data_IF_123036973238
#
_entry.id   IF_123036973238
#
_cell.length_a   1.000
_cell.length_b   1.000
_cell.length_c   1.000
_cell.angle_alpha   90.00
_cell.angle_beta   90.00
_cell.angle_gamma   90.00
#
_symmetry.space_group_name_H-M   'P 1'
#
loop_
_entity.id
_entity.type
_entity.pdbx_description
1 polymer ?
#
# COMPACT_ATOMS: atom_id res chain seq x y z
N UNK A 1 -26.20 -15.92 -31.49
CA UNK A 1 -25.67 -15.60 -29.89
C UNK A 1 -24.93 -16.62 -29.61
N UNK A 2 -23.89 -17.02 -29.59
CA UNK A 2 -23.03 -18.19 -29.28
C UNK A 2 -22.48 -17.58 -28.29
N UNK A 3 -22.95 -18.78 -27.45
CA UNK A 3 -22.31 -18.76 -25.66
C UNK A 3 -20.59 -19.41 -25.64
N UNK A 4 -20.02 -18.23 -26.01
CA UNK A 4 -18.42 -18.44 -26.17
C UNK A 4 -18.07 -18.98 -24.42
N UNK A 5 -18.86 -19.97 -24.30
CA UNK A 5 -18.06 -20.71 -23.14
C UNK A 5 -16.76 -20.86 -23.17
N UNK A 6 -16.38 -20.53 -22.40
CA UNK A 6 -14.59 -20.53 -22.59
C UNK A 6 -13.83 -21.87 -22.58
N UNK A 7 -12.57 -22.21 -23.35
CA UNK A 7 -12.32 -23.23 -23.21
C UNK A 7 -11.98 -23.98 -21.96
N UNK A 8 -12.56 -25.24 -21.24
CA UNK A 8 -12.54 -25.93 -19.90
C UNK A 8 -10.60 -25.48 -19.17
N UNK A 9 -9.78 -25.41 -19.69
CA UNK A 9 -8.65 -24.72 -19.15
C UNK A 9 -8.45 -23.87 -18.76
N UNK A 10 -8.77 -22.67 -19.48
CA UNK A 10 -8.86 -21.36 -19.81
C UNK A 10 -9.91 -21.19 -18.16
N UNK A 11 -10.81 -21.47 -18.04
CA UNK A 11 -12.14 -21.48 -16.90
C UNK A 11 -11.24 -21.76 -15.65
N UNK A 12 -11.04 -23.57 -15.68
CA UNK A 12 -10.03 -23.84 -14.44
C UNK A 12 -9.00 -22.75 -13.98
N UNK A 13 -8.07 -22.62 -15.15
CA UNK A 13 -6.83 -21.41 -14.89
C UNK A 13 -7.38 -20.06 -13.95
N UNK A 14 -8.62 -19.72 -14.11
CA UNK A 14 -8.81 -18.55 -13.96
C UNK A 14 -9.31 -18.71 -12.54
N UNK A 15 -9.93 -19.95 -12.63
CA UNK A 15 -10.60 -20.18 -11.17
C UNK A 15 -9.63 -20.46 -9.83
N UNK A 16 -8.58 -20.48 -10.15
CA UNK A 16 -7.38 -20.95 -9.37
C UNK A 16 -6.71 -19.96 -8.81
N UNK A 17 -6.52 -18.99 -9.68
CA UNK A 17 -5.99 -17.42 -9.39
C UNK A 17 -7.09 -16.98 -8.82
N UNK A 18 -7.75 -16.71 -9.10
CA UNK A 18 -9.30 -16.15 -7.84
C UNK A 18 -9.52 -16.94 -6.52
N UNK A 19 -8.99 -17.92 -6.22
CA UNK A 19 -9.23 -18.78 -5.34
C UNK A 19 -7.90 -18.42 -4.32
N UNK A 20 -6.80 -17.93 -4.94
CA UNK A 20 -5.59 -17.73 -4.11
C UNK A 20 -5.23 -16.07 -4.07
N UNK A 21 -5.87 -15.40 -5.01
CA UNK A 21 -5.98 -14.04 -4.82
C UNK A 21 -6.60 -13.31 -3.67
N UNK A 22 -7.57 -14.18 -3.35
CA UNK A 22 -8.65 -13.78 -2.12
C UNK A 22 -7.64 -13.90 -0.63
N UNK A 23 -7.87 -14.48 -0.47
CA UNK A 23 -6.74 -15.09 1.04
C UNK A 23 -5.01 -13.57 1.25
N UNK A 24 -4.62 -14.00 -0.31
CA UNK A 24 -3.75 -12.61 -0.21
C UNK A 24 -3.77 -10.80 -0.03
N UNK A 25 -4.93 -11.10 -0.59
CA UNK A 25 -5.50 -9.64 -0.37
C UNK A 25 -6.57 -9.27 0.73
N UNK A 26 -6.68 -10.13 1.30
CA UNK A 26 -7.18 -10.51 2.86
C UNK A 26 -5.76 -9.94 3.81
N UNK A 27 -5.04 -11.05 3.95
CA UNK A 27 -4.07 -10.74 4.41
C UNK A 27 -3.32 -9.62 4.45
N UNK A 28 -2.96 -9.01 2.76
CA UNK A 28 -2.49 -7.77 3.07
C UNK A 28 -3.37 -6.56 3.49
N UNK A 29 -4.67 -6.58 3.41
CA UNK A 29 -5.31 -5.42 4.28
C UNK A 29 -5.27 -5.34 5.42
N UNK A 30 -5.14 -6.89 5.98
CA UNK A 30 -5.32 -6.72 7.58
C UNK A 30 -3.97 -6.12 7.90
N UNK A 31 -2.78 -6.81 7.18
CA UNK A 31 -1.37 -6.02 7.48
C UNK A 31 -1.58 -4.78 7.77
N UNK A 32 -2.09 -3.69 6.59
CA UNK A 32 -2.22 -2.40 6.23
C UNK A 32 -2.83 -1.74 8.16
N UNK A 33 -4.24 -2.26 7.60
CA UNK A 33 -4.75 -2.15 8.74
C UNK A 33 -4.26 -1.82 10.28
N UNK A 34 -3.65 -3.17 10.50
CA UNK A 34 -2.73 -3.46 11.96
C UNK A 34 -1.53 -2.70 11.86
N UNK A 35 -0.78 -2.18 10.54
CA UNK A 35 -0.08 -0.83 10.67
C UNK A 35 -0.97 0.44 10.92
N UNK A 36 -1.84 0.52 10.80
CA UNK A 36 -2.36 1.68 10.91
C UNK A 36 -3.06 2.12 12.35
N UNK A 37 -3.67 0.80 12.73
CA UNK A 37 -4.18 0.87 14.06
C UNK A 37 -3.20 0.65 15.68
N UNK A 38 -1.53 0.00 15.20
CA UNK A 38 -0.54 0.10 16.17
C UNK A 38 -0.06 1.20 16.14
N UNK A 39 0.31 2.46 15.25
CA UNK A 39 0.63 3.77 15.22
C UNK A 39 -0.57 4.63 15.96
N UNK A 40 -1.47 3.96 16.05
CA UNK A 40 -2.63 5.16 16.94
C UNK A 40 -2.76 4.77 18.39
N UNK A 41 -2.40 3.64 18.98
CA UNK A 41 -2.23 2.97 20.00
C UNK A 41 -0.91 3.39 20.40
N UNK A 42 0.18 3.60 19.96
CA UNK A 42 1.12 3.70 20.35
C UNK A 42 1.65 5.21 20.67
N UNK A 43 0.72 6.14 20.51
CA UNK A 43 0.64 7.41 20.63
C UNK A 43 0.39 7.85 22.31
N UNK A 44 1.17 9.18 22.47
CA UNK A 44 0.78 9.15 24.33
C UNK A 44 -0.23 10.08 23.95
N UNK A 45 -0.65 10.10 25.25
CA UNK A 45 -1.43 10.97 25.15
C UNK A 45 -1.79 12.14 25.30
N UNK A 46 -0.32 12.95 26.16
CA UNK A 46 -0.04 14.39 26.29
C UNK A 46 0.49 14.90 25.00
N UNK A 47 0.95 14.06 24.07
CA UNK A 47 1.13 14.50 22.74
C UNK A 47 1.17 15.64 22.42
N UNK A 48 -0.25 15.96 22.19
CA UNK A 48 -0.98 17.07 21.30
C UNK A 48 -1.21 18.37 22.17
N UNK A 49 -1.14 18.28 23.52
CA UNK A 49 -1.44 19.31 24.71
C UNK A 49 0.62 19.51 24.40
N UNK A 50 1.07 19.01 24.51
CA UNK A 50 2.38 19.43 24.53
C UNK A 50 2.92 20.10 22.97
N UNK A 51 2.37 19.66 21.84
CA UNK A 51 2.57 20.54 20.51
C UNK A 51 2.14 21.24 20.43
N UNK A 52 0.78 21.71 21.09
CA UNK A 52 -0.24 22.75 20.82
C UNK A 52 0.96 24.00 21.78
N UNK A 53 1.43 23.67 22.95
CA UNK A 53 2.24 24.55 23.82
C UNK A 53 3.35 25.28 23.26
N UNK A 54 4.08 24.40 22.47
CA UNK A 54 5.23 24.69 22.03
C UNK A 54 5.05 25.28 20.37
N UNK A 55 3.81 25.00 19.63
CA UNK A 55 4.03 25.55 18.21
C UNK A 55 2.87 26.34 17.76
N UNK A 56 1.49 26.49 18.77
CA UNK A 56 0.09 27.18 18.42
C UNK A 56 -0.58 26.38 18.06
N UNK A 57 -2.06 26.79 17.82
CA UNK A 57 -2.73 26.33 17.29
C UNK A 57 -2.81 25.98 15.71
N UNK A 58 -2.40 26.70 14.79
CA UNK A 58 -2.50 26.86 13.56
C UNK A 58 -1.25 25.87 12.67
N UNK A 59 0.02 25.75 13.09
CA UNK A 59 0.64 24.76 13.17
C UNK A 59 -0.16 23.24 12.90
N UNK A 60 -0.71 23.02 14.64
CA UNK A 60 -1.05 22.10 14.79
C UNK A 60 -2.57 21.53 13.74
N UNK A 61 -2.92 22.60 13.57
CA UNK A 61 -4.10 22.34 12.24
C UNK A 61 -3.89 22.31 10.62
N UNK A 62 -2.51 22.98 10.69
CA UNK A 62 -1.92 22.83 9.42
C UNK A 62 -1.22 21.30 9.18
N UNK A 63 -0.99 20.78 10.42
CA UNK A 63 -0.41 18.84 10.60
C UNK A 63 -1.45 18.06 10.37
N UNK A 64 -2.63 18.37 11.03
CA UNK A 64 -3.87 17.92 10.72
C UNK A 64 -4.20 17.70 9.15
N UNK A 65 -3.97 18.79 8.66
CA UNK A 65 -4.61 18.82 7.41
C UNK A 65 -3.47 17.58 6.98
N UNK A 66 -2.18 18.10 6.58
CA UNK A 66 -1.54 17.22 6.25
C UNK A 66 -1.64 16.34 6.49
N UNK A 67 -1.70 15.17 7.19
CA UNK A 67 -1.79 14.23 7.91
C UNK A 67 -3.53 13.25 7.34
N UNK A 68 -4.61 14.25 7.21
CA UNK A 68 -5.93 13.45 6.31
C UNK A 68 -5.56 13.58 4.76
N UNK A 69 -4.50 14.64 4.14
CA UNK A 69 -4.23 14.66 2.70
C UNK A 69 -3.02 13.08 2.75
N UNK A 70 -2.20 12.78 3.73
CA UNK A 70 -1.25 11.96 3.77
C UNK A 70 -2.24 10.35 3.77
N UNK A 71 -3.33 10.64 4.78
CA UNK A 71 -4.06 9.45 4.87
C UNK A 71 -5.35 8.76 3.66
N UNK A 72 -5.68 9.89 2.93
CA UNK A 72 -6.25 9.57 1.28
C UNK A 72 -4.89 9.47 0.76
N UNK A 73 -3.92 9.72 0.44
CA UNK A 73 -2.66 9.16 -0.70
C UNK A 73 -2.57 7.31 0.27
N UNK A 74 -2.44 7.64 1.08
CA UNK A 74 -2.18 5.86 2.00
C UNK A 74 -3.34 5.34 1.47
N UNK A 75 -4.67 5.18 1.58
CA UNK A 75 -5.44 4.92 1.05
C UNK A 75 -6.08 4.64 -0.39
N UNK A 76 -5.15 5.39 -1.11
CA UNK A 76 -5.27 4.98 -2.76
C UNK A 76 -4.16 4.27 -2.78
N UNK A 77 -2.93 3.92 -2.09
CA UNK A 77 -1.81 3.28 -2.62
C UNK A 77 -2.25 1.91 -1.99
N UNK A 78 -2.82 1.79 -0.67
CA UNK A 78 -3.12 0.67 -0.38
C UNK A 78 -4.37 -0.33 -1.25
N UNK A 79 -5.34 0.85 -2.16
CA UNK A 79 -6.26 0.49 -2.47
C UNK A 79 -5.50 -0.31 -4.41
N UNK A 80 -4.36 0.45 -4.48
CA UNK A 80 -3.55 0.07 -5.73
C UNK A 80 -2.86 -1.26 -5.82
N UNK A 81 -2.39 -1.23 -4.45
CA UNK A 81 -1.65 -2.70 -4.01
C UNK A 81 -2.37 -3.89 -3.80
N UNK A 82 -3.69 -3.47 -3.01
CA UNK A 82 -4.85 -4.38 -2.84
C UNK A 82 -4.78 -5.09 -4.56
N UNK A 83 -5.37 -4.30 -4.99
CA UNK A 83 -5.96 -4.55 -6.56
C UNK A 83 -4.54 -5.07 -7.10
N UNK A 84 -3.57 -4.90 -7.07
CA UNK A 84 -2.63 -5.14 -7.93
C UNK A 84 -1.78 -6.36 -7.71
N UNK A 85 -2.04 -7.29 -6.07
CA UNK A 85 -1.56 -8.13 -5.91
C UNK A 85 -2.88 -9.28 -5.82
N UNK A 86 -3.78 -9.02 -7.15
CA UNK A 86 -5.18 -10.03 -7.16
C UNK A 86 -4.07 -10.81 -8.13
N UNK A 87 -3.35 -10.10 -9.06
CA UNK A 87 -2.40 -10.67 -10.01
C UNK A 87 -1.16 -11.99 -9.40
N UNK A 88 -1.00 -12.62 -10.68
CA UNK A 88 0.51 -12.87 -10.06
C UNK A 88 1.97 -12.32 -9.92
N UNK A 89 2.47 -12.45 -8.74
CA UNK A 89 3.60 -11.54 -7.86
C UNK A 89 4.31 -12.09 -7.47
N UNK A 90 5.96 -12.25 -7.68
CA UNK A 90 6.97 -12.74 -6.58
C UNK A 90 6.60 -12.30 -5.35
N UNK A 91 7.31 -13.32 -4.51
CA UNK A 91 7.13 -12.94 -2.86
C UNK A 91 8.07 -11.62 -2.70
N UNK A 92 8.73 -11.77 -3.47
CA UNK A 92 9.90 -10.22 -3.25
C UNK A 92 8.96 -8.98 -3.29
N UNK A 93 8.03 -8.90 -4.60
CA UNK A 93 7.37 -7.59 -4.91
C UNK A 93 6.10 -7.65 -3.78
N UNK A 94 5.45 -8.57 -3.91
CA UNK A 94 4.46 -8.86 -2.53
C UNK A 94 5.15 -8.47 -1.58
N UNK A 95 5.77 -8.48 -0.79
CA UNK A 95 6.86 -8.08 0.30
C UNK A 95 6.70 -6.40 0.03
N UNK A 96 7.64 -6.16 -1.06
CA UNK A 96 7.50 -4.56 -1.16
C UNK A 96 6.38 -3.76 -1.27
N UNK A 97 5.33 -4.41 -1.90
CA UNK A 97 3.92 -3.23 -2.15
C UNK A 97 3.48 -3.83 -1.08
N UNK A 98 3.16 -4.57 -0.33
CA UNK A 98 2.87 -4.78 1.60
C UNK A 98 3.47 -3.90 2.25
N UNK A 99 5.07 -3.50 1.99
CA UNK A 99 5.58 -3.06 3.13
C UNK A 99 5.70 -1.51 3.01
N UNK A 100 5.52 -1.00 1.34
CA UNK A 100 4.87 0.19 0.88
C UNK A 100 3.40 0.85 1.36
N UNK A 101 2.56 -0.01 1.36
CA UNK A 101 1.02 0.46 2.17
C UNK A 101 0.77 0.53 3.53
N UNK A 102 1.83 -0.30 4.34
CA UNK A 102 1.95 -0.53 5.77
C UNK A 102 2.60 0.92 6.36
N UNK A 103 3.92 1.12 5.79
CA UNK A 103 4.58 2.37 5.76
C UNK A 103 3.70 4.03 5.63
N UNK A 104 3.18 3.79 4.63
CA UNK A 104 1.91 5.26 4.43
C UNK A 104 0.98 5.18 5.26
N UNK A 105 0.43 4.01 5.61
CA UNK A 105 -0.93 3.56 6.39
C UNK A 105 -0.04 4.40 8.01
N UNK A 106 0.69 3.58 8.61
CA UNK A 106 1.53 4.21 10.22
C UNK A 106 1.49 6.20 10.20
N UNK A 107 1.85 6.60 8.81
CA UNK A 107 2.53 7.64 9.04
C UNK A 107 1.01 8.79 9.49
N UNK A 108 -0.08 9.15 8.84
CA UNK A 108 -1.00 9.72 9.38
C UNK A 108 -1.48 9.54 10.66
N UNK A 109 -1.52 8.73 10.92
CA UNK A 109 -2.05 8.35 12.61
C UNK A 109 -0.36 9.07 13.60
N UNK A 110 0.35 8.87 13.31
CA UNK A 110 1.81 9.25 14.03
C UNK A 110 1.41 11.21 14.12
N UNK A 111 1.07 11.67 12.60
CA UNK A 111 1.01 12.86 12.44
C UNK A 111 0.15 13.80 12.70
N UNK A 112 -1.03 13.00 12.66
CA UNK A 112 -2.58 13.23 13.63
C UNK A 112 -2.28 13.45 15.25
N UNK A 113 -2.18 12.51 15.81
CA UNK A 113 -1.95 12.11 17.34
C UNK A 113 -0.29 13.82 17.46
N UNK A 114 0.94 13.95 16.36
CA UNK A 114 1.56 14.78 17.27
C UNK A 114 2.61 14.16 17.95
N UNK A 115 2.65 13.07 17.48
CA UNK A 115 3.77 12.02 18.71
C UNK A 115 5.04 11.73 18.09
N UNK A 116 5.05 11.87 17.03
CA UNK A 116 6.48 12.38 15.71
C UNK A 116 6.25 12.80 14.66
N UNK A 117 6.17 13.90 14.32
CA UNK A 117 5.99 14.32 12.89
C UNK A 117 7.08 14.18 12.17
N UNK A 118 7.69 14.02 12.20
CA UNK A 118 9.66 13.83 11.71
C UNK A 118 9.47 12.62 11.45
N UNK A 119 9.21 11.45 12.15
CA UNK A 119 9.38 9.97 11.77
C UNK A 119 7.76 9.57 11.06
N UNK A 120 6.68 9.87 11.46
CA UNK A 120 5.85 10.35 10.04
C UNK A 120 5.87 10.25 8.98
N UNK A 121 6.72 11.57 8.58
CA UNK A 121 7.07 12.22 6.88
C UNK A 121 7.65 10.98 6.64
N UNK A 122 8.97 10.86 7.84
CA UNK A 122 10.20 9.59 6.90
C UNK A 122 9.06 8.22 6.72
N UNK A 123 8.57 8.08 7.42
CA UNK A 123 7.65 6.50 6.98
C UNK A 123 7.00 6.84 6.05
N UNK A 124 6.25 7.40 5.59
CA UNK A 124 5.49 8.18 4.68
C UNK A 124 6.00 8.09 3.23
N UNK A 125 6.94 9.19 3.20
CA UNK A 125 7.89 8.96 2.19
C UNK A 125 8.98 7.94 1.87
N UNK A 126 9.60 7.30 3.06
CA UNK A 126 9.99 5.75 2.61
C UNK A 126 8.89 4.76 1.63
N UNK A 127 7.87 4.74 2.30
CA UNK A 127 6.14 4.12 1.93
C UNK A 127 6.16 4.56 0.31
N UNK A 128 6.06 5.81 0.03
CA UNK A 128 6.41 6.05 -1.63
C UNK A 128 7.07 5.59 -2.26
N UNK A 129 8.76 5.96 -1.50
CA UNK A 129 9.56 5.63 -3.03
C UNK A 129 10.03 4.26 -2.89
N UNK A 130 9.60 3.20 -1.66
CA UNK A 130 9.02 1.65 -2.08
C UNK A 130 8.06 1.25 -2.79
N UNK A 131 7.14 2.32 -2.67
CA UNK A 131 6.06 1.38 -3.85
C UNK A 131 6.38 2.04 -5.11
N UNK A 132 7.37 3.42 -5.69
CA UNK A 132 8.03 3.52 -6.64
C UNK A 132 8.94 2.40 -7.35
N UNK A 133 9.94 1.97 -6.09
CA UNK A 133 10.62 1.17 -7.00
C UNK A 133 9.95 -0.88 -7.14
N UNK A 134 8.96 -1.10 -6.29
CA UNK A 134 8.38 -2.04 -6.36
C UNK A 134 7.94 -1.84 -7.94
N UNK A 135 6.59 -0.85 -8.28
CA UNK A 135 6.62 -0.39 -9.76
C UNK A 135 7.27 -0.74 -10.81
N UNK A 136 8.63 -0.20 -10.36
CA UNK A 136 10.06 -0.36 -11.52
C UNK A 136 10.06 -1.58 -11.60
N UNK A 137 10.59 -2.06 -10.70
CA UNK A 137 10.90 -3.54 -10.72
C UNK A 137 9.83 -4.67 -11.61
N UNK A 138 8.80 -4.74 -11.20
CA UNK A 138 7.09 -5.05 -11.78
C UNK A 138 7.34 -4.72 -13.29
N UNK A 139 7.34 -3.50 -13.83
CA UNK A 139 7.86 -3.69 -15.17
C UNK A 139 8.77 -4.10 -16.26
N UNK A 140 9.97 -4.25 -15.22
CA UNK A 140 11.11 -5.09 -15.71
C UNK A 140 10.87 -6.16 -15.75
N UNK A 141 9.82 -7.26 -15.05
CA UNK A 141 9.45 -8.54 -15.30
C UNK A 141 8.69 -8.45 -16.23
N UNK A 142 7.57 -8.04 -16.97
CA UNK A 142 6.73 -8.04 -17.90
C UNK A 142 7.73 -7.65 -19.51
N UNK A 143 8.59 -6.81 -19.32
CA UNK A 143 9.52 -7.03 -20.78
C UNK A 143 10.24 -8.02 -20.76
N UNK A 144 10.51 -9.00 -19.67
CA UNK A 144 11.82 -9.54 -20.23
C UNK A 144 11.14 -11.25 -20.63
N UNK A 145 9.52 -11.12 -20.21
CA UNK A 145 8.96 -11.93 -20.90
C UNK A 145 8.75 -11.67 -22.60
N UNK A 146 8.79 -10.82 -23.59
CA UNK A 146 8.39 -10.82 -24.64
C UNK A 146 9.44 -10.87 -25.30
N UNK A 147 10.33 -11.18 -24.97
CA UNK A 147 11.48 -10.83 -26.66
C UNK A 147 11.65 -12.62 -27.23
N UNK A 148 10.38 -13.68 -26.99
CA UNK A 148 10.61 -14.70 -27.30
C UNK A 148 9.84 -15.52 -28.51
N UNK A 149 8.71 -14.38 -28.74
CA UNK A 149 7.65 -14.49 -29.72
C UNK A 149 8.08 -14.16 -31.15
N UNK A 150 8.89 -12.86 -31.36
CA UNK A 150 9.75 -12.43 -32.08
C UNK A 150 10.57 -12.90 -32.99
N UNK A 151 11.40 -13.99 -32.61
CA UNK A 151 12.62 -14.86 -33.06
C UNK A 151 11.67 -16.33 -33.48
N UNK A 152 10.25 -16.38 -33.96
CA UNK A 152 10.26 -18.04 -34.34
C UNK A 152 9.22 -17.39 -35.67
N UNK A 153 8.98 -16.31 -35.69
CA UNK A 153 8.35 -15.91 -36.93
C UNK A 153 9.36 -15.49 -38.06
#
# INVERSE_FOLDING_TARGET
>A
MTDASLPAPIAAAASFEARTALPRRASVALIIAGAALAAAFVTPADSVAAAKAQSGDELVMLLRFMAAVKALLALGAAAAVVWRLGHPASAALTLAYTAAAALMATAPALIWHLADVGFGAAMFHAGVVTLLAALYADRHLVARHVPRLARRA
#
